data_IF_732787583646
#
_entry.id   IF_732787583646
#
_cell.length_a   1.000
_cell.length_b   1.000
_cell.length_c   1.000
_cell.angle_alpha   90.00
_cell.angle_beta   90.00
_cell.angle_gamma   90.00
#
_symmetry.space_group_name_H-M   'P 1'
#
loop_
_entity.id
_entity.type
_entity.pdbx_description
1 polymer ?
#
# COMPACT_ATOMS: atom_id res chain seq x y z
N UNK A 1 40.62 -7.12 22.03
CA UNK A 1 39.87 -8.02 22.39
C UNK A 1 38.13 -7.56 21.91
N UNK A 2 37.87 -7.99 20.49
CA UNK A 2 36.89 -7.47 19.81
C UNK A 2 35.51 -7.83 20.83
N UNK A 3 35.05 -7.34 21.14
CA UNK A 3 33.66 -7.58 21.80
C UNK A 3 32.69 -8.38 20.65
N UNK A 4 32.58 -9.22 20.87
CA UNK A 4 31.03 -10.35 20.05
C UNK A 4 29.99 -9.87 20.55
N UNK A 5 29.63 -9.00 19.37
CA UNK A 5 28.00 -8.60 19.35
C UNK A 5 27.21 -9.50 19.27
N UNK A 6 26.42 -10.45 20.33
CA UNK A 6 25.80 -11.69 20.10
C UNK A 6 24.46 -10.99 19.63
N UNK A 7 24.16 -11.26 18.42
CA UNK A 7 23.05 -11.05 17.45
C UNK A 7 21.64 -11.53 18.72
N UNK A 8 20.89 -11.00 19.10
CA UNK A 8 19.78 -11.16 20.04
C UNK A 8 18.73 -11.89 19.24
N UNK A 9 18.50 -13.16 19.15
CA UNK A 9 17.41 -13.84 18.47
C UNK A 9 16.51 -13.13 18.87
N UNK A 10 15.40 -13.37 17.91
CA UNK A 10 14.18 -12.71 17.89
C UNK A 10 13.28 -14.06 18.16
N UNK A 11 11.72 -13.97 18.97
CA UNK A 11 11.16 -15.01 18.69
C UNK A 11 9.71 -14.72 18.75
N UNK A 12 8.96 -15.17 17.88
CA UNK A 12 7.41 -14.83 18.32
C UNK A 12 6.51 -15.76 19.91
N UNK A 13 7.41 -16.56 19.91
CA UNK A 13 7.13 -17.20 21.05
C UNK A 13 7.32 -16.15 22.60
N UNK A 14 7.86 -15.85 22.43
CA UNK A 14 8.33 -14.54 23.21
C UNK A 14 7.19 -13.77 23.74
N UNK A 15 6.44 -13.30 22.33
CA UNK A 15 5.64 -11.82 22.62
C UNK A 15 4.40 -12.68 22.87
N UNK A 16 3.98 -11.64 23.99
CA UNK A 16 2.34 -12.29 24.48
C UNK A 16 1.47 -11.19 23.45
N UNK A 17 1.57 -10.73 23.32
CA UNK A 17 0.85 -9.63 21.99
C UNK A 17 1.72 -9.26 21.07
N UNK A 18 0.51 -9.40 19.41
CA UNK A 18 1.20 -10.14 18.09
C UNK A 18 0.63 -8.81 17.36
N UNK A 19 1.00 -7.84 16.68
CA UNK A 19 0.20 -6.62 16.20
C UNK A 19 0.46 -7.39 14.24
N UNK A 20 -0.65 -6.64 14.12
CA UNK A 20 -0.76 -6.72 12.32
C UNK A 20 -1.42 -5.39 11.74
N UNK A 21 -0.36 -4.64 10.54
CA UNK A 21 -1.41 -3.69 9.90
C UNK A 21 -2.06 -4.45 8.96
N UNK A 22 -3.09 -4.05 8.01
CA UNK A 22 -3.45 -4.46 6.92
C UNK A 22 -3.02 -4.70 5.57
N UNK A 23 -3.14 -3.54 4.98
CA UNK A 23 -2.87 -2.84 3.89
C UNK A 23 -1.54 -3.31 3.16
N UNK A 24 -1.28 -4.21 2.68
CA UNK A 24 -0.06 -4.44 2.27
C UNK A 24 0.77 -5.77 3.21
N UNK A 25 0.31 -5.97 4.45
CA UNK A 25 0.58 -6.72 5.32
C UNK A 25 -0.31 -7.93 5.17
N UNK A 26 -1.45 -7.96 6.15
CA UNK A 26 -1.85 -9.54 5.91
C UNK A 26 -3.13 -9.26 4.66
N UNK A 27 -3.25 -8.11 4.07
CA UNK A 27 -3.95 -8.30 3.11
C UNK A 27 -2.87 -8.10 1.56
N UNK A 28 -2.91 -9.69 0.81
CA UNK A 28 -2.14 -9.16 -0.38
C UNK A 28 -2.62 -9.10 -1.54
N UNK A 29 -2.45 -7.68 -2.47
CA UNK A 29 -2.83 -7.01 -3.59
C UNK A 29 -1.84 -7.88 -4.41
N UNK A 30 -2.86 -7.58 -5.87
CA UNK A 30 -2.23 -8.33 -7.26
C UNK A 30 -1.49 -7.11 -7.51
N UNK A 31 -0.41 -6.52 -7.17
CA UNK A 31 -0.03 -5.20 -7.57
C UNK A 31 0.15 -4.30 -8.41
N UNK A 32 0.40 -5.58 -9.91
CA UNK A 32 0.06 -5.02 -11.34
C UNK A 32 -1.24 -4.48 -11.59
N UNK A 33 -2.23 -5.14 -11.28
CA UNK A 33 -3.77 -4.61 -11.22
C UNK A 33 -4.15 -3.39 -10.49
N UNK A 34 -3.71 -3.80 -9.31
CA UNK A 34 -3.75 -2.51 -8.31
C UNK A 34 -3.14 -1.13 -8.83
N UNK A 35 -1.85 -1.25 -9.18
CA UNK A 35 -1.10 0.06 -9.20
C UNK A 35 -1.74 0.88 -10.69
N UNK A 36 -2.32 -0.66 -11.54
CA UNK A 36 -2.73 -0.15 -12.95
C UNK A 36 -4.18 1.04 -12.41
N UNK A 37 -5.27 0.38 -11.35
CA UNK A 37 -6.29 1.26 -10.71
C UNK A 37 -6.23 2.15 -10.45
N UNK A 38 -5.21 2.13 -9.60
CA UNK A 38 -4.85 3.63 -8.80
C UNK A 38 -4.47 4.68 -10.21
N UNK A 39 -3.55 4.32 -10.74
CA UNK A 39 -3.11 5.36 -11.88
C UNK A 39 -4.59 5.60 -12.62
N UNK A 40 -4.91 5.06 -13.56
CA UNK A 40 -6.33 4.99 -14.40
C UNK A 40 -7.41 5.89 -13.33
N UNK A 41 -7.55 5.63 -12.10
CA UNK A 41 -8.68 6.32 -10.84
C UNK A 41 -8.17 8.20 -10.73
N UNK A 42 -6.59 8.30 -10.60
CA UNK A 42 -6.13 9.76 -10.49
C UNK A 42 -5.89 10.09 -11.70
N UNK A 43 -5.53 9.14 -13.03
CA UNK A 43 -5.57 9.81 -14.46
C UNK A 43 -7.24 10.34 -14.38
N UNK A 44 -8.35 9.79 -14.27
CA UNK A 44 -9.69 9.67 -14.36
C UNK A 44 -10.32 11.43 -13.67
N UNK A 45 -9.73 11.32 -12.67
CA UNK A 45 -10.26 12.30 -11.33
C UNK A 45 -9.54 13.86 -11.66
N UNK A 46 -8.23 13.59 -12.50
CA UNK A 46 -7.49 14.64 -12.83
C UNK A 46 -8.04 15.53 -13.82
N UNK A 47 -8.27 14.69 -15.00
CA UNK A 47 -8.91 14.98 -16.31
C UNK A 47 -10.45 15.98 -15.83
N UNK A 48 -11.14 15.12 -15.13
CA UNK A 48 -12.49 15.76 -14.55
C UNK A 48 -12.10 16.59 -13.57
N UNK A 49 -11.69 16.85 -12.92
CA UNK A 49 -11.06 18.36 -11.90
C UNK A 49 -10.26 19.41 -12.68
N UNK A 50 -9.52 19.49 -13.40
CA UNK A 50 -8.67 20.30 -13.55
C UNK A 50 -8.15 20.43 -14.83
N UNK A 51 -8.68 19.95 -16.27
CA UNK A 51 -9.03 19.86 -17.19
C UNK A 51 -9.20 19.21 -18.46
N UNK A 52 -10.00 19.11 -19.68
CA UNK A 52 -10.06 18.02 -20.63
C UNK A 52 -8.63 18.38 -21.70
N UNK A 53 -7.42 18.56 -20.83
CA UNK A 53 -6.41 18.25 -22.03
C UNK A 53 -5.75 16.99 -22.28
N UNK A 54 -6.46 16.84 -23.68
CA UNK A 54 -6.35 15.49 -24.19
C UNK A 54 -4.78 14.43 -24.44
N UNK A 55 -3.90 15.27 -23.55
CA UNK A 55 -2.25 14.73 -23.47
C UNK A 55 -2.32 13.71 -22.60
N UNK A 56 -3.41 14.31 -21.41
CA UNK A 56 -3.68 13.18 -20.33
C UNK A 56 -3.80 11.52 -20.93
N UNK A 57 -5.35 11.73 -21.82
CA UNK A 57 -5.89 10.69 -22.51
C UNK A 57 -4.61 9.78 -23.07
N UNK A 58 -3.91 10.08 -23.64
CA UNK A 58 -2.82 9.29 -24.30
C UNK A 58 -1.41 9.01 -23.22
N UNK A 59 -1.91 9.23 -21.97
CA UNK A 59 -0.70 8.69 -21.18
C UNK A 59 -1.56 7.12 -20.73
N UNK A 60 -0.49 6.29 -20.92
CA UNK A 60 -0.81 4.90 -20.15
C UNK A 60 0.06 4.22 -18.82
N UNK A 61 -0.44 3.80 -17.97
CA UNK A 61 -0.20 3.26 -17.02
C UNK A 61 1.49 2.20 -17.45
N UNK A 62 2.65 2.72 -17.20
CA UNK A 62 3.71 1.98 -17.52
C UNK A 62 4.37 1.23 -15.95
N UNK A 63 4.26 -0.07 -15.93
CA UNK A 63 4.60 -0.58 -15.11
C UNK A 63 6.10 -0.66 -14.67
N UNK A 64 6.87 -0.95 -16.00
CA UNK A 64 8.38 -0.31 -15.73
C UNK A 64 8.95 0.84 -14.44
N UNK A 65 7.76 1.89 -15.02
CA UNK A 65 8.55 3.46 -14.10
C UNK A 65 8.03 3.27 -12.75
N UNK A 66 7.48 1.88 -11.92
CA UNK A 66 6.67 2.39 -10.68
C UNK A 66 7.84 1.39 -9.47
N UNK A 67 9.19 2.12 -9.35
CA UNK A 67 10.66 2.28 -8.54
C UNK A 67 9.86 2.67 -7.22
N UNK A 68 10.53 2.08 -6.38
CA UNK A 68 10.27 2.17 -5.14
C UNK A 68 11.34 3.22 -4.34
N UNK A 69 11.20 4.12 -3.44
CA UNK A 69 12.06 4.77 -2.46
C UNK A 69 12.30 6.18 -3.78
N UNK A 70 11.62 6.48 -4.58
CA UNK A 70 12.17 7.69 -5.43
C UNK A 70 11.01 8.84 -4.58
N UNK A 71 11.80 9.90 -3.94
CA UNK A 71 11.57 11.15 -3.80
C UNK A 71 11.18 12.53 -3.86
N UNK A 72 10.18 12.83 -4.54
CA UNK A 72 9.68 14.12 -5.50
C UNK A 72 9.88 15.17 -4.64
N UNK A 73 11.11 15.95 -5.41
CA UNK A 73 11.33 17.41 -4.87
C UNK A 73 10.18 18.05 -5.94
N UNK A 74 9.84 18.66 -5.42
CA UNK A 74 8.52 19.35 -5.56
C UNK A 74 8.97 20.94 -6.16
N UNK A 75 9.93 21.59 -5.24
CA UNK A 75 10.92 23.01 -6.00
C UNK A 75 11.05 22.70 -7.57
N UNK A 76 11.57 22.05 -7.63
CA UNK A 76 12.41 21.89 -9.07
C UNK A 76 12.17 20.54 -9.74
N UNK A 77 10.83 20.51 -9.47
CA UNK A 77 9.66 19.20 -9.80
C UNK A 77 10.88 17.92 -10.33
N UNK A 78 11.32 17.21 -9.16
CA UNK A 78 12.19 16.26 -9.56
C UNK A 78 12.18 14.71 -9.07
N UNK A 79 12.07 13.89 -9.37
CA UNK A 79 12.11 12.20 -8.80
C UNK A 79 13.52 11.95 -9.01
N UNK A 80 13.94 11.64 -7.56
CA UNK A 80 15.40 11.69 -6.85
C UNK A 80 15.44 10.15 -6.36
N UNK A 81 16.15 9.28 -6.48
CA UNK A 81 16.46 8.18 -5.92
C UNK A 81 17.96 8.26 -5.33
N UNK A 82 17.97 8.20 -3.71
CA UNK A 82 19.10 8.18 -3.36
C UNK A 82 19.66 6.90 -2.74
N UNK A 83 21.09 6.86 -2.45
CA UNK A 83 21.79 5.57 -1.64
C UNK A 83 22.04 5.74 -0.11
N UNK A 84 21.87 4.48 0.46
CA UNK A 84 22.29 4.32 1.93
C UNK A 84 22.64 5.59 2.79
N UNK A 85 23.81 6.19 2.01
CA UNK A 85 24.66 7.13 2.30
C UNK A 85 24.19 8.78 2.31
N UNK A 86 22.90 8.45 1.99
CA UNK A 86 22.18 9.85 1.59
C UNK A 86 22.66 10.59 0.10
N UNK A 87 23.01 9.91 -1.22
CA UNK A 87 23.35 10.55 -2.09
C UNK A 87 22.51 10.14 -3.19
N UNK A 88 22.67 11.02 -4.47
CA UNK A 88 21.78 10.70 -5.13
C UNK A 88 22.41 9.73 -6.16
N UNK A 89 21.53 8.89 -6.67
CA UNK A 89 21.98 7.88 -7.08
C UNK A 89 21.12 8.07 -8.71
N UNK A 90 19.84 8.44 -8.72
CA UNK A 90 19.51 8.72 -9.74
C UNK A 90 18.44 10.08 -9.29
N UNK A 91 18.61 11.10 -10.57
CA UNK A 91 17.94 12.13 -10.53
C UNK A 91 17.22 12.03 -12.02
N UNK A 92 15.73 12.40 -12.13
CA UNK A 92 14.98 12.16 -13.13
C UNK A 92 13.91 14.00 -13.01
N UNK A 93 13.65 14.68 -14.53
CA UNK A 93 12.73 15.12 -14.27
C UNK A 93 11.80 15.26 -15.25
N UNK A 94 10.46 15.21 -15.00
CA UNK A 94 9.37 14.20 -15.21
C UNK A 94 9.73 13.08 -16.13
N UNK A 95 9.51 12.87 -17.41
CA UNK A 95 9.94 11.32 -18.10
C UNK A 95 11.36 11.25 -19.25
N UNK A 96 11.33 12.71 -19.52
CA UNK A 96 12.43 13.03 -20.21
C UNK A 96 12.45 14.75 -20.34
N UNK A 97 13.15 15.32 -20.53
CA UNK A 97 13.72 16.49 -20.11
C UNK A 97 13.10 17.56 -21.29
N UNK A 98 12.57 18.33 -20.16
CA UNK A 98 11.45 20.08 -20.80
C UNK A 98 10.05 19.58 -20.70
N UNK A 99 9.16 19.89 -19.58
CA UNK A 99 8.88 21.47 -19.63
C UNK A 99 7.96 22.26 -18.47
N UNK A 100 7.53 23.22 -18.39
CA UNK A 100 7.27 23.96 -17.47
C UNK A 100 6.37 23.64 -16.28
N UNK A 101 6.36 24.40 -14.64
CA UNK A 101 5.64 24.45 -13.34
C UNK A 101 4.69 25.21 -13.98
N UNK A 102 3.18 24.55 -13.51
CA UNK A 102 2.82 24.87 -12.18
C UNK A 102 1.41 23.88 -11.61
N UNK A 103 1.99 22.97 -10.28
CA UNK A 103 0.14 23.08 -9.78
C UNK A 103 0.50 21.94 -8.85
N UNK A 104 0.50 22.65 -7.37
CA UNK A 104 0.52 21.59 -5.91
C UNK A 104 -0.94 21.66 -5.49
N UNK A 105 -1.63 20.19 -5.63
CA UNK A 105 -3.18 20.03 -4.59
C UNK A 105 -2.88 19.13 -4.05
N UNK A 106 -3.51 19.01 -2.76
CA UNK A 106 -3.70 18.43 -1.65
C UNK A 106 -4.77 17.58 -2.13
N UNK A 107 -4.29 15.58 -2.52
CA UNK A 107 -5.56 15.14 -3.42
C UNK A 107 -6.14 14.79 -1.83
N UNK A 108 -7.61 14.63 -1.87
CA UNK A 108 -8.64 13.66 -1.61
C UNK A 108 -8.90 12.65 -2.24
N UNK A 109 -8.12 11.41 -1.66
CA UNK A 109 -8.17 9.82 -2.26
C UNK A 109 -9.54 9.66 -2.24
N UNK A 110 -10.68 9.89 -1.57
CA UNK A 110 -11.98 9.27 -1.11
C UNK A 110 -12.97 9.79 -2.54
N UNK A 111 -12.15 10.64 -3.40
CA UNK A 111 -13.07 10.71 -4.32
C UNK A 111 -13.06 10.17 -5.78
N UNK A 112 -12.13 9.20 -5.97
CA UNK A 112 -11.76 8.54 -7.12
C UNK A 112 -12.35 7.20 -6.95
N UNK A 113 -12.47 6.65 -8.16
CA UNK A 113 -12.94 5.59 -8.53
C UNK A 113 -12.32 4.45 -7.89
N UNK A 114 -11.39 4.48 -7.41
CA UNK A 114 -10.45 3.79 -6.71
C UNK A 114 -10.89 2.44 -5.42
N UNK A 115 -11.65 3.09 -4.14
CA UNK A 115 -12.22 2.14 -3.67
C UNK A 115 -13.64 1.42 -4.18
N UNK A 116 -14.30 2.36 -4.79
CA UNK A 116 -15.58 2.09 -5.55
C UNK A 116 -15.18 0.53 -6.22
N UNK A 117 -14.05 0.34 -6.97
CA UNK A 117 -13.72 -0.96 -7.85
C UNK A 117 -13.01 -1.23 -7.34
N UNK A 118 -11.86 -1.12 -6.75
CA UNK A 118 -11.45 -2.16 -5.66
C UNK A 118 -12.67 -3.30 -5.28
N UNK A 119 -13.33 -2.51 -4.13
CA UNK A 119 -14.47 -3.13 -3.51
C UNK A 119 -15.77 -4.23 -4.45
N UNK A 120 -15.89 -3.37 -5.40
CA UNK A 120 -16.39 -4.24 -6.37
C UNK A 120 -16.12 -5.29 -7.04
N UNK A 121 -15.06 -5.78 -7.04
CA UNK A 121 -14.29 -7.19 -7.67
C UNK A 121 -13.20 -7.13 -6.98
N UNK A 122 -13.07 -7.40 -6.13
CA UNK A 122 -11.85 -7.53 -4.98
C UNK A 122 -10.92 -8.86 -5.17
N UNK A 123 -11.72 -9.48 -6.09
CA UNK A 123 -10.64 -10.95 -6.40
C UNK A 123 -9.95 -10.60 -7.66
N UNK A 124 -9.81 -9.40 -8.65
CA UNK A 124 -9.09 -8.94 -9.40
C UNK A 124 -8.03 -8.22 -8.86
N UNK A 125 -7.93 -7.61 -7.56
CA UNK A 125 -7.04 -7.27 -7.08
C UNK A 125 -6.39 -7.66 -5.64
N UNK A 126 -6.97 -8.76 -5.15
CA UNK A 126 -6.60 -9.32 -3.78
C UNK A 126 -6.44 -10.98 -4.12
N UNK A 127 -5.55 -11.57 -3.47
CA UNK A 127 -5.52 -12.60 -3.22
C UNK A 127 -6.28 -13.07 -2.20
N UNK A 128 -7.13 -14.28 -2.28
CA UNK A 128 -7.56 -14.54 -0.90
C UNK A 128 -5.99 -15.49 -0.13
N UNK A 129 -6.01 -15.29 1.14
CA UNK A 129 -4.96 -15.75 2.28
C UNK A 129 -5.28 -17.01 3.17
N UNK A 130 -5.95 -17.93 2.91
CA UNK A 130 -6.53 -18.84 3.67
C UNK A 130 -5.28 -19.04 4.29
N UNK A 131 -3.76 -19.36 3.47
CA UNK A 131 -2.85 -19.77 4.21
C UNK A 131 -2.32 -19.07 5.60
N UNK A 132 -2.66 -17.48 5.47
CA UNK A 132 -2.64 -16.70 6.35
C UNK A 132 -2.95 -16.71 7.35
N UNK A 133 -4.81 -16.87 7.47
CA UNK A 133 -5.50 -17.61 8.05
C UNK A 133 -5.56 -18.17 9.20
N UNK A 134 -5.12 -19.53 8.27
CA UNK A 134 -4.34 -20.83 8.97
C UNK A 134 -3.47 -20.42 9.94
N UNK A 135 -2.64 -19.91 9.54
CA UNK A 135 -1.40 -19.20 10.21
C UNK A 135 -1.82 -18.84 11.29
N UNK A 136 -2.57 -17.22 11.10
CA UNK A 136 -2.83 -16.58 12.37
C UNK A 136 -3.57 -17.64 13.76
N UNK A 137 -4.75 -18.59 13.31
CA UNK A 137 -5.17 -19.45 13.90
C UNK A 137 -4.21 -20.51 14.73
N UNK A 138 -2.80 -20.72 14.10
CA UNK A 138 -2.24 -21.47 15.13
C UNK A 138 -1.98 -20.28 15.97
N UNK A 139 -1.31 -19.27 15.66
CA UNK A 139 -1.18 -18.45 16.80
C UNK A 139 -2.10 -18.11 18.32
N UNK A 140 -3.22 -17.98 17.51
CA UNK A 140 -3.91 -18.13 18.37
C UNK A 140 -4.05 -19.03 19.56
N UNK A 141 -4.26 -20.65 18.53
CA UNK A 141 -3.64 -22.04 19.56
C UNK A 141 -2.69 -22.52 20.55
N UNK A 142 -1.71 -21.15 20.30
CA UNK A 142 -0.74 -21.29 20.81
C UNK A 142 -0.76 -19.90 21.57
N UNK A 143 -1.90 -19.54 22.67
CA UNK A 143 -2.42 -18.89 23.55
C UNK A 143 -1.99 -17.22 23.27
N UNK A 144 -1.29 -17.23 21.70
CA UNK A 144 -1.18 -15.53 21.66
C UNK A 144 -2.16 -14.63 21.36
N UNK A 145 -2.40 -13.77 21.83
CA UNK A 145 -2.88 -12.42 21.68
C UNK A 145 -3.09 -12.12 20.45
N UNK A 146 -3.30 -11.24 19.74
CA UNK A 146 -3.69 -10.97 18.46
C UNK A 146 -4.30 -9.38 18.13
N UNK A 147 -3.98 -8.33 17.54
CA UNK A 147 -4.28 -7.23 17.11
C UNK A 147 -4.01 -6.84 16.14
N UNK A 148 -5.41 -6.25 15.39
CA UNK A 148 -5.24 -5.74 13.92
C UNK A 148 -4.96 -4.03 14.44
N UNK A 149 -4.73 -3.45 13.61
CA UNK A 149 -4.42 -2.02 13.69
C UNK A 149 -4.15 -1.49 12.13
N UNK A 150 -4.96 -0.76 11.83
CA UNK A 150 -5.01 -0.26 10.01
C UNK A 150 -5.39 1.39 10.13
N UNK A 151 -4.71 1.73 9.44
CA UNK A 151 -5.37 3.06 8.90
C UNK A 151 -6.58 3.59 8.21
N UNK A 152 -7.03 2.01 7.74
CA UNK A 152 -8.30 2.23 6.73
C UNK A 152 -9.34 1.78 7.59
N UNK A 153 -10.86 2.26 6.99
CA UNK A 153 -12.12 2.22 7.47
C UNK A 153 -12.15 0.90 7.97
N UNK A 154 -13.53 0.62 8.50
CA UNK A 154 -14.06 -0.27 9.46
C UNK A 154 -14.65 -0.70 8.09
N UNK A 155 -15.80 -0.52 7.27
CA UNK A 155 -16.14 -0.79 6.02
C UNK A 155 -15.16 -1.82 4.97
N UNK A 156 -14.04 -0.68 5.08
CA UNK A 156 -12.78 -1.37 3.90
C UNK A 156 -11.94 -2.81 4.34
N UNK A 157 -12.16 -2.43 5.74
CA UNK A 157 -11.32 -3.43 6.65
C UNK A 157 -12.14 -4.80 6.30
N UNK A 158 -13.74 -4.43 7.07
CA UNK A 158 -14.38 -5.56 7.24
C UNK A 158 -14.58 -6.11 5.60
N UNK A 159 -14.57 -5.44 4.43
CA UNK A 159 -14.68 -5.89 3.18
C UNK A 159 -13.31 -6.92 2.70
N UNK A 160 -12.54 -5.99 3.02
CA UNK A 160 -11.27 -6.83 2.45
C UNK A 160 -10.78 -8.13 3.17
N UNK A 161 -10.89 -8.47 4.43
CA UNK A 161 -10.83 -9.12 5.02
C UNK A 161 -11.57 -10.75 5.62
N UNK A 162 -13.10 -9.94 4.98
CA UNK A 162 -14.03 -11.11 4.49
C UNK A 162 -13.39 -12.07 3.77
N UNK A 163 -13.27 -11.06 2.52
CA UNK A 163 -12.75 -11.46 0.84
C UNK A 163 -11.79 -12.86 1.30
N UNK A 164 -10.46 -11.98 2.18
CA UNK A 164 -9.26 -12.27 2.03
C UNK A 164 -9.44 -13.76 3.05
N UNK A 165 -10.50 -13.57 4.23
CA UNK A 165 -9.63 -14.69 5.33
C UNK A 165 -11.66 -15.37 5.55
N UNK A 166 -12.84 -14.78 5.33
CA UNK A 166 -13.80 -14.94 5.85
C UNK A 166 -15.18 -14.66 6.62
N UNK A 167 -15.80 -14.66 6.31
CA UNK A 167 -16.88 -14.18 7.36
C UNK A 167 -17.06 -13.73 8.72
N UNK A 168 -16.36 -14.33 9.37
CA UNK A 168 -15.78 -14.67 10.63
C UNK A 168 -14.43 -14.35 10.84
N UNK A 169 -13.98 -13.24 10.23
CA UNK A 169 -12.58 -13.07 10.42
C UNK A 169 -12.59 -12.05 11.72
N UNK A 170 -13.38 -11.39 11.97
CA UNK A 170 -13.22 -10.69 13.63
C UNK A 170 -12.62 -11.78 14.82
N UNK A 171 -13.06 -13.15 14.38
CA UNK A 171 -12.48 -14.34 15.53
C UNK A 171 -10.87 -14.37 15.54
N UNK A 172 -10.48 -13.95 14.56
CA UNK A 172 -8.65 -13.87 14.55
C UNK A 172 -7.86 -12.98 15.24
N UNK A 173 -8.96 -11.92 15.67
CA UNK A 173 -8.26 -10.45 16.42
C UNK A 173 -8.56 -10.72 18.21
N UNK A 174 -8.14 -10.30 18.90
CA UNK A 174 -8.49 -9.81 20.45
C UNK A 174 -8.84 -8.64 20.14
N UNK A 175 -7.93 -7.94 19.64
CA UNK A 175 -8.38 -6.25 19.54
C UNK A 175 -8.59 -5.83 17.78
N UNK A 176 -8.87 -4.89 17.69
CA UNK A 176 -9.55 -4.53 16.04
C UNK A 176 -9.15 -2.59 16.57
N UNK A 177 -8.35 -2.48 16.17
CA UNK A 177 -7.85 -1.17 15.77
C UNK A 177 -8.04 -0.38 14.29
N UNK A 178 -9.46 0.46 13.99
CA UNK A 178 -9.22 0.75 12.71
C UNK A 178 -9.41 2.55 12.98
N UNK A 179 -9.32 3.28 12.38
CA UNK A 179 -9.30 4.87 11.83
C UNK A 179 -10.40 5.43 10.86
#
# INVERSE_FOLDING_TARGET
MASSSTKKVFSLLSCDWIGFDLDHTLIRYRLFDLHKLIYESMREYLIDTYESNCDFLSLSYNDHFSVKELIYDSFYENLIELNSNGLVNIALHGVNKYLTRSEYLFYDFNRGNYFSSLCLNPDKYIYKRLDVRQWLEKLKKLNKKLFLATNSSFNNTDLLTRYAFGDDWKDLFDLIIVV
#
